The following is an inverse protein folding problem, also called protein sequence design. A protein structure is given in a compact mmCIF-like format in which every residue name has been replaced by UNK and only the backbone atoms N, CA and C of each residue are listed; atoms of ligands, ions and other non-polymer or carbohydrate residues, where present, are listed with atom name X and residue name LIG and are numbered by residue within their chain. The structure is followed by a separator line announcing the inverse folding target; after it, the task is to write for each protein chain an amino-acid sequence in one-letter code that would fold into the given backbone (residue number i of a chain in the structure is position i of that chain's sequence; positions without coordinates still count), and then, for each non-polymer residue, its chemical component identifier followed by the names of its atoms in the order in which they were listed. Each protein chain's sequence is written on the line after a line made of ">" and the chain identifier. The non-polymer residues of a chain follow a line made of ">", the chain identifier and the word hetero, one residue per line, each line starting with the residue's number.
data_IF_272462925503
#
_entry.id   IF_272462925503
#
_cell.length_a   1.000
_cell.length_b   1.000
_cell.length_c   1.000
_cell.angle_alpha   90.00
_cell.angle_beta   90.00
_cell.angle_gamma   90.00
#
_symmetry.space_group_name_H-M   'P 1'
#
loop_
_entity.id
_entity.type
_entity.pdbx_description
1 polymer ?
#
# COMPACT_ATOMS: atom_id res chain seq x y z
N UNK A 1 20.76 -10.71 1.07
CA UNK A 1 20.16 -9.00 1.20
C UNK A 1 18.62 -9.57 1.73
N UNK A 2 18.92 -8.97 3.12
CA UNK A 2 18.06 -8.88 3.82
C UNK A 2 16.51 -8.66 3.45
N UNK A 3 15.07 -8.73 3.70
CA UNK A 3 13.90 -8.41 3.88
C UNK A 3 13.60 -7.31 3.50
N UNK A 4 14.02 -6.12 4.48
CA UNK A 4 14.10 -5.29 3.83
C UNK A 4 14.60 -3.91 3.29
N UNK A 5 15.70 -4.62 2.35
CA UNK A 5 16.50 -4.23 1.42
C UNK A 5 15.62 -4.34 0.06
N UNK A 6 15.15 -5.71 0.08
CA UNK A 6 14.62 -5.96 -1.27
C UNK A 6 13.21 -5.33 -1.07
N UNK A 7 12.52 -5.00 0.03
CA UNK A 7 11.75 -4.14 0.09
C UNK A 7 12.02 -2.89 -0.04
N UNK A 8 12.22 -2.24 0.26
CA UNK A 8 12.84 -1.07 0.05
C UNK A 8 13.56 -0.33 -1.50
N UNK A 9 14.63 -1.50 -2.31
CA UNK A 9 15.05 -1.38 -3.55
C UNK A 9 13.76 -1.47 -4.71
N UNK A 10 12.54 -1.91 -4.71
CA UNK A 10 11.23 -1.79 -5.19
C UNK A 10 10.23 -0.97 -4.78
N UNK A 11 10.47 -0.33 -3.42
CA UNK A 11 9.31 0.54 -3.05
C UNK A 11 10.78 2.36 -3.32
N UNK A 12 11.85 2.23 -3.11
CA UNK A 12 12.34 3.80 -3.39
C UNK A 12 12.50 3.83 -5.05
N UNK A 13 12.52 2.67 -5.74
CA UNK A 13 13.06 2.99 -6.97
C UNK A 13 11.30 3.85 -7.33
N UNK A 14 10.41 3.28 -7.06
CA UNK A 14 8.77 3.97 -7.91
C UNK A 14 8.17 5.36 -6.87
N UNK A 15 8.96 5.54 -5.53
CA UNK A 15 8.65 6.70 -4.29
C UNK A 15 9.69 7.54 -3.87
N UNK A 16 10.70 7.96 -4.75
CA UNK A 16 12.06 8.27 -4.32
C UNK A 16 11.58 9.30 -3.53
N UNK A 17 10.39 10.53 -4.21
CA UNK A 17 10.24 11.65 -3.27
C UNK A 17 9.14 11.65 -1.98
N UNK A 18 8.95 10.41 -2.02
CA UNK A 18 8.00 9.50 -1.04
C UNK A 18 8.91 9.30 0.10
N UNK A 19 9.49 8.50 -0.18
CA UNK A 19 10.74 8.26 0.62
C UNK A 19 11.35 9.48 1.78
N UNK A 20 11.79 10.39 1.08
CA UNK A 20 12.34 11.95 1.48
C UNK A 20 11.28 12.35 2.62
N UNK A 21 10.00 11.87 2.72
CA UNK A 21 9.26 12.40 3.94
C UNK A 21 8.99 11.59 4.80
N UNK A 22 9.23 10.15 5.01
CA UNK A 22 9.36 9.61 5.83
C UNK A 22 10.33 9.54 7.15
N UNK A 23 11.60 9.95 6.76
CA UNK A 23 12.98 9.88 7.98
C UNK A 23 12.45 10.93 9.24
N UNK A 24 11.76 11.74 8.90
CA UNK A 24 11.63 12.76 10.21
C UNK A 24 10.85 11.97 11.25
N UNK A 25 10.06 11.14 10.59
CA UNK A 25 8.97 11.02 11.88
C UNK A 25 9.35 9.49 12.11
N UNK A 26 10.44 8.58 11.64
CA UNK A 26 10.87 7.59 11.95
C UNK A 26 11.88 7.64 12.65
N UNK A 27 12.01 8.86 13.25
CA UNK A 27 13.43 8.94 14.24
C UNK A 27 13.24 9.11 15.28
N UNK A 28 12.05 8.39 15.91
CA UNK A 28 11.66 8.21 17.49
C UNK A 28 11.33 6.65 17.65
N UNK A 29 11.43 5.82 16.79
CA UNK A 29 11.36 4.91 16.81
C UNK A 29 11.84 4.01 17.01
N UNK A 30 12.25 2.76 18.05
CA UNK A 30 13.39 1.90 17.50
C UNK A 30 13.47 0.97 16.82
N UNK A 31 12.33 0.46 16.39
CA UNK A 31 12.43 -0.58 14.77
C UNK A 31 13.29 0.66 13.87
N UNK A 32 12.52 1.87 13.56
CA UNK A 32 12.65 2.77 12.79
C UNK A 32 14.18 3.66 13.04
N UNK A 33 14.35 3.63 14.14
CA UNK A 33 16.16 4.00 13.92
C UNK A 33 17.12 3.19 13.55
N UNK A 34 16.34 1.42 13.21
CA UNK A 34 17.49 0.81 12.69
C UNK A 34 17.07 0.84 11.07
N UNK A 35 15.72 1.26 10.33
CA UNK A 35 15.68 1.28 8.78
C UNK A 35 16.21 2.52 8.56
N UNK A 36 16.39 4.00 9.77
CA UNK A 36 16.71 4.89 9.08
C UNK A 36 18.03 5.30 8.26
N UNK A 37 19.22 4.11 8.25
CA UNK A 37 20.07 4.47 7.26
C UNK A 37 19.54 4.11 6.34
N UNK A 38 18.44 3.43 5.78
CA UNK A 38 17.90 3.70 4.84
C UNK A 38 17.18 4.57 4.12
N UNK A 39 16.69 5.65 4.63
CA UNK A 39 15.30 6.35 4.43
C UNK A 39 14.89 7.47 4.60
N UNK A 40 16.22 8.07 4.88
CA UNK A 40 16.49 9.76 5.51
C UNK A 40 14.50 10.48 4.79
N UNK A 41 13.93 10.24 4.79
CA UNK A 41 12.54 11.14 4.92
C UNK A 41 11.44 11.44 5.70
N UNK A 42 10.33 12.54 5.42
CA UNK A 42 8.88 12.66 6.16
C UNK A 42 8.04 12.05 5.35
N UNK A 43 6.59 11.72 5.50
CA UNK A 43 5.73 11.34 4.78
C UNK A 43 4.64 12.22 4.00
N UNK A 44 4.81 12.50 2.79
CA UNK A 44 3.46 12.83 2.72
C UNK A 44 1.79 12.22 2.55
N UNK A 45 1.11 13.16 2.56
CA UNK A 45 -0.37 12.39 2.68
C UNK A 45 -0.91 11.29 1.26
N UNK A 46 -0.12 11.67 0.64
CA UNK A 46 -0.42 10.14 -0.59
C UNK A 46 0.22 9.08 -0.24
N UNK A 47 0.94 8.89 0.90
CA UNK A 47 1.11 7.13 2.29
C UNK A 47 -0.11 6.26 2.44
N UNK A 48 -0.83 7.21 3.23
CA UNK A 48 -1.94 7.09 3.86
C UNK A 48 -3.34 6.18 3.03
N UNK A 49 -2.90 6.83 1.53
CA UNK A 49 -3.78 6.74 0.42
C UNK A 49 -3.39 5.06 0.09
N UNK A 50 -1.75 5.06 -0.22
CA UNK A 50 -1.23 4.09 -0.73
C UNK A 50 -1.09 2.95 0.18
N UNK A 51 -1.32 2.96 1.39
CA UNK A 51 -1.31 1.69 2.46
C UNK A 51 -2.59 1.65 2.41
N UNK A 52 -3.67 2.77 2.19
CA UNK A 52 -5.07 1.62 2.62
C UNK A 52 -5.27 0.72 1.04
N UNK A 53 -5.03 1.58 -0.17
CA UNK A 53 -5.15 0.62 -1.36
C UNK A 53 -4.69 -0.86 -1.64
N UNK A 54 -3.23 -0.49 -1.54
CA UNK A 54 -2.78 -1.98 -0.68
C UNK A 54 -2.89 -2.86 -0.04
N UNK A 55 -3.62 -2.37 1.26
CA UNK A 55 -3.98 -3.55 1.68
C UNK A 55 -5.00 -4.24 1.51
N UNK A 56 -6.45 -3.17 0.79
CA UNK A 56 -7.54 -3.96 0.35
C UNK A 56 -7.10 -5.20 -1.00
N UNK A 57 -6.14 -4.39 -1.95
CA UNK A 57 -5.80 -5.07 -2.51
C UNK A 57 -5.28 -6.51 -2.41
N UNK A 58 -4.43 -6.50 -1.75
CA UNK A 58 -4.01 -7.53 -1.11
C UNK A 58 -4.81 -8.21 0.11
N UNK A 59 -5.68 -7.81 0.92
CA UNK A 59 -6.66 -8.62 1.29
C UNK A 59 -7.85 -9.25 0.19
N UNK A 60 -8.12 -8.57 -0.50
CA UNK A 60 -8.52 -9.30 -2.22
C UNK A 60 -7.96 -10.31 -2.37
N UNK A 61 -6.77 -10.41 -2.39
CA UNK A 61 -6.00 -11.23 -3.16
C UNK A 61 -6.05 -12.88 -2.02
N UNK A 62 -5.79 -12.22 -1.12
CA UNK A 62 -5.60 -13.17 0.06
C UNK A 62 -7.07 -13.93 0.39
N UNK A 63 -7.74 -13.23 0.13
CA UNK A 63 -9.60 -13.21 0.48
C UNK A 63 -9.74 -13.25 2.18
N UNK A 64 -9.01 -12.62 2.54
CA UNK A 64 -8.90 -12.58 4.38
C UNK A 64 -8.70 -10.95 4.42
N UNK A 65 -9.45 -10.36 5.38
CA UNK A 65 -9.03 -9.02 5.72
C UNK A 65 -7.73 -9.10 6.32
N UNK A 66 -6.96 -7.73 6.03
CA UNK A 66 -5.47 -7.45 6.99
C UNK A 66 -5.62 -6.27 7.59
N UNK A 67 -5.39 -5.90 8.77
CA UNK A 67 -5.31 -5.02 9.27
C UNK A 67 -4.16 -4.06 9.45
N UNK A 68 -3.44 -3.11 8.54
CA UNK A 68 -2.31 -2.88 8.45
C UNK A 68 -2.14 -2.25 10.01
N UNK A 69 -2.44 -1.06 10.89
CA UNK A 69 -2.46 -0.56 11.65
C UNK A 69 -2.02 -1.58 12.74
N UNK A 70 -2.71 -2.55 12.92
CA UNK A 70 -2.33 -3.65 14.12
C UNK A 70 -1.14 -4.52 14.11
N UNK A 71 -0.95 -4.87 12.66
CA UNK A 71 0.26 -5.91 12.04
C UNK A 71 1.58 -4.16 12.23
N UNK A 72 1.87 -2.86 11.91
CA UNK A 72 2.38 -2.32 11.94
C UNK A 72 2.93 -1.78 12.95
N UNK A 73 2.12 -1.80 14.16
CA UNK A 73 2.06 -1.41 15.60
C UNK A 73 2.75 -2.80 16.32
N UNK A 74 2.38 -3.90 15.78
CA UNK A 74 3.14 -5.04 16.27
C UNK A 74 4.30 -5.19 16.27
N UNK A 75 4.44 -4.78 14.80
CA UNK A 75 6.03 -5.15 13.97
C UNK A 75 7.01 -3.68 14.41
N UNK A 76 6.22 -2.77 14.72
CA UNK A 76 6.73 -1.77 15.13
C UNK A 76 7.60 -1.73 16.76
N UNK A 77 6.97 -2.29 17.97
CA UNK A 77 7.27 -3.02 19.18
C UNK A 77 8.06 -4.04 19.05
N UNK A 78 8.06 -5.00 18.34
CA UNK A 78 8.21 -6.23 18.25
C UNK A 78 10.40 -5.57 18.37
N UNK A 79 11.10 -6.91 19.07
CA UNK A 79 12.19 -6.88 19.23
C UNK A 79 13.17 -7.62 17.99
N UNK A 80 11.93 -8.76 17.86
CA UNK A 80 12.71 -9.52 16.54
C UNK A 80 12.11 -9.05 14.89
N UNK A 81 12.90 -9.72 14.02
CA UNK A 81 12.61 -9.14 13.18
C UNK A 81 11.91 -10.44 11.86
N UNK A 82 11.48 -10.46 10.74
CA UNK A 82 10.73 -10.91 9.61
C UNK A 82 11.70 -11.95 9.93
N UNK A 83 13.14 -11.78 9.51
CA UNK A 83 14.17 -12.35 9.10
C UNK A 83 15.27 -13.28 9.89
N UNK A 84 14.06 -12.85 11.00
CA UNK A 84 14.70 -14.03 12.06
C UNK A 84 13.71 -15.12 12.05
N UNK A 85 12.60 -15.20 11.30
CA UNK A 85 12.06 -16.39 11.28
C UNK A 85 11.73 -17.22 9.79
N UNK A 86 11.53 -18.62 9.47
CA UNK A 86 11.81 -19.13 8.07
C UNK A 86 10.44 -18.77 7.39
N UNK A 87 9.05 -18.33 8.19
CA UNK A 87 8.16 -17.58 7.17
C UNK A 87 7.76 -16.29 7.71
N UNK A 88 6.84 -15.43 7.03
CA UNK A 88 5.96 -14.28 7.53
C UNK A 88 4.85 -14.90 8.69
N UNK A 89 4.21 -16.00 7.82
CA UNK A 89 3.56 -16.50 9.17
C UNK A 89 3.88 -16.88 10.09
N UNK A 90 5.04 -17.56 10.76
CA UNK A 90 6.01 -17.62 11.98
C UNK A 90 6.00 -16.27 12.60
N UNK A 91 6.18 -15.61 12.07
CA UNK A 91 6.37 -14.02 12.25
C UNK A 91 5.51 -13.19 12.81
N UNK A 92 4.12 -13.50 12.06
CA UNK A 92 3.13 -12.71 12.70
C UNK A 92 2.18 -13.82 13.71
N UNK A 93 2.44 -14.85 14.26
CA UNK A 93 2.55 -15.71 14.90
C UNK A 93 2.73 -15.18 16.29
N UNK A 94 4.32 -14.83 16.00
CA UNK A 94 5.21 -14.59 16.96
C UNK A 94 4.92 -13.04 17.67
N UNK A 95 4.18 -12.27 16.48
CA UNK A 95 3.75 -10.76 16.98
C UNK A 95 2.79 -10.96 18.05
N UNK A 96 1.42 -11.55 17.47
CA UNK A 96 0.49 -12.07 18.18
C UNK A 96 0.53 -12.86 19.08
N UNK A 97 1.52 -13.51 19.84
CA UNK A 97 1.76 -14.45 20.86
C UNK A 97 2.27 -13.40 22.12
N UNK A 98 3.07 -12.28 21.66
CA UNK A 98 4.03 -11.14 22.30
C UNK A 98 4.06 -9.93 22.43
N UNK A 99 3.10 -9.38 20.88
CA UNK A 99 2.90 -7.99 21.00
C UNK A 99 1.75 -8.22 20.83
N UNK A 100 0.34 -8.00 21.84
CA UNK A 100 -0.96 -7.96 20.97
C UNK A 100 -1.66 -6.27 20.96
N UNK A 101 -2.03 -6.31 20.06
CA UNK A 101 -2.48 -4.93 19.61
C UNK A 101 -3.38 -3.89 20.93
N UNK A 102 -2.55 -3.19 21.00
CA UNK A 102 -2.71 -1.93 22.05
C UNK A 102 -3.40 -0.93 21.27
N UNK A 103 -4.59 -0.89 21.13
CA UNK A 103 -5.72 0.17 20.71
C UNK A 103 -5.09 1.27 21.45
N UNK A 104 -5.80 1.14 22.47
CA UNK A 104 -5.69 2.61 23.69
C UNK A 104 -4.33 3.34 23.09
N UNK A 105 -3.13 2.53 23.52
CA UNK A 105 -1.44 2.86 23.00
C UNK A 105 -1.44 3.41 21.58
N UNK A 106 -2.02 2.90 20.41
CA UNK A 106 -1.97 3.18 18.66
C UNK A 106 -2.66 4.40 18.95
N UNK A 107 -3.96 4.92 19.76
CA UNK A 107 -4.60 5.61 19.36
C UNK A 107 -4.19 6.99 20.01
N UNK A 108 -3.27 7.12 21.04
CA UNK A 108 -2.52 8.12 21.89
C UNK A 108 -1.47 8.28 21.08
N UNK A 109 -0.93 8.06 19.71
CA UNK A 109 0.19 8.22 18.85
C UNK A 109 -0.56 9.39 18.11
N UNK A 110 1.02 10.00 17.68
CA UNK A 110 0.44 11.36 16.32
C UNK A 110 -0.54 10.58 15.27
N UNK A 111 -0.66 11.67 14.62
CA UNK A 111 -1.04 11.02 13.29
C UNK A 111 -0.02 10.65 12.25
N UNK A 112 1.46 11.22 12.30
CA UNK A 112 2.26 10.60 11.92
C UNK A 112 3.04 9.26 12.27
N UNK A 113 2.90 9.30 13.56
CA UNK A 113 3.11 7.79 13.77
C UNK A 113 2.19 6.61 13.24
N UNK A 114 0.86 7.33 13.29
CA UNK A 114 -0.37 5.99 13.15
C UNK A 114 0.00 5.73 11.63
N UNK A 115 0.36 7.27 10.28
CA UNK A 115 0.70 6.61 9.03
C UNK A 115 2.08 5.65 8.94
N UNK A 116 2.88 6.07 10.16
CA UNK A 116 4.53 5.00 9.83
C UNK A 116 3.79 3.53 10.27
N UNK A 117 2.94 3.56 11.09
CA UNK A 117 2.46 2.11 11.04
C UNK A 117 1.45 1.13 10.22
N UNK A 118 0.63 2.18 9.76
CA UNK A 118 0.09 1.91 8.33
C UNK A 118 1.01 1.47 7.33
N UNK A 119 2.27 2.27 7.28
CA UNK A 119 2.87 1.84 6.53
C UNK A 119 4.19 0.36 6.90
N UNK A 120 4.12 0.32 7.71
CA UNK A 120 5.19 -0.78 8.22
C UNK A 120 4.26 -2.25 8.02
N UNK A 121 3.02 -1.99 8.70
CA UNK A 121 1.75 -3.39 7.94
C UNK A 121 1.47 -3.30 7.08
N UNK A 122 1.41 -2.34 5.66
CA UNK A 122 1.52 -2.73 4.33
C UNK A 122 2.60 -3.39 4.05
N UNK A 123 3.57 -2.92 4.18
CA UNK A 123 5.06 -3.58 3.86
C UNK A 123 4.91 -5.03 4.57
N UNK A 124 4.31 -5.37 5.91
CA UNK A 124 4.33 -6.60 6.17
C UNK A 124 3.10 -7.63 5.28
N UNK A 125 1.91 -7.33 4.94
CA UNK A 125 1.08 -7.78 4.46
C UNK A 125 1.34 -7.79 2.73
N UNK A 126 2.16 -6.79 2.53
CA UNK A 126 2.74 -7.74 1.25
C UNK A 126 4.08 -8.65 0.96
N UNK A 127 4.61 -8.90 2.23
CA UNK A 127 5.81 -10.08 2.24
C UNK A 127 4.74 -11.48 2.71
N UNK A 128 3.60 -11.13 3.28
CA UNK A 128 2.34 -12.13 3.77
C UNK A 128 2.11 -12.63 1.88
N UNK A 129 1.56 -11.62 1.54
CA UNK A 129 0.97 -12.00 -0.07
C UNK A 129 1.60 -12.80 -0.79
N UNK A 130 3.03 -12.07 -0.85
CA UNK A 130 4.64 -12.73 -1.54
C UNK A 130 4.49 -14.59 -1.36
N UNK A 131 4.55 -14.53 0.42
CA UNK A 131 4.80 -16.31 0.77
C UNK A 131 3.34 -16.95 0.53
N UNK A 132 2.26 -16.21 0.32
CA UNK A 132 1.18 -16.85 0.12
C UNK A 132 1.18 -17.66 -1.41
N UNK A 133 1.62 -16.59 -1.85
CA UNK A 133 1.54 -16.99 -3.81
C UNK A 133 3.02 -17.59 -4.21
N UNK A 134 3.91 -17.92 -3.51
CA UNK A 134 4.94 -18.25 -3.81
C UNK A 134 6.09 -17.17 -4.59
N UNK A 135 5.83 -16.25 -4.18
CA UNK A 135 6.20 -15.41 -5.27
C UNK A 135 5.88 -14.84 -6.86
N UNK A 136 4.80 -15.56 -7.03
CA UNK A 136 3.81 -15.42 -8.20
C UNK A 136 3.44 -13.79 -8.40
N UNK A 137 2.79 -13.76 -7.64
CA UNK A 137 2.19 -12.33 -7.32
C UNK A 137 2.93 -11.33 -6.47
N UNK A 138 3.12 -10.23 -7.25
CA UNK A 138 3.99 -8.73 -6.49
C UNK A 138 2.43 -8.04 -7.14
N UNK A 139 2.45 -7.17 -5.95
CA UNK A 139 1.74 -5.77 -6.38
C UNK A 139 2.98 -4.60 -6.65
N UNK A 140 2.22 -4.17 -8.15
CA UNK A 140 2.62 -3.20 -9.29
C UNK A 140 3.02 -1.73 -7.92
N UNK A 141 4.14 -1.35 -7.92
CA UNK A 141 4.13 0.08 -7.22
C UNK A 141 3.93 1.34 -8.09
N UNK A 142 3.59 1.06 -9.25
CA UNK A 142 3.55 2.35 -10.00
C UNK A 142 1.67 2.48 -9.82
N UNK A 143 1.09 1.10 -10.00
CA UNK A 143 -0.31 1.11 -9.99
C UNK A 143 -0.84 1.31 -8.77
N UNK A 144 -0.36 1.29 -7.68
CA UNK A 144 -0.11 2.14 -6.29
C UNK A 144 -0.17 3.35 -6.30
N UNK A 145 0.64 3.94 -6.87
CA UNK A 145 1.44 5.13 -6.85
C UNK A 145 0.39 6.19 -7.79
N UNK A 146 -0.52 5.48 -9.10
CA UNK A 146 -0.92 5.98 -10.24
C UNK A 146 -2.72 6.53 -9.17
N UNK A 147 -2.96 5.42 -8.97
CA UNK A 147 -4.19 5.35 -8.07
C UNK A 147 -4.25 6.28 -6.75
N UNK A 148 -3.44 6.60 -6.07
CA UNK A 148 -3.21 7.26 -4.87
C UNK A 148 -3.02 8.75 -5.51
N UNK A 149 -2.51 8.76 -6.74
CA UNK A 149 -2.08 10.18 -7.54
C UNK A 149 -3.23 10.88 -7.67
N UNK A 150 -3.81 9.91 -8.31
CA UNK A 150 -5.42 10.49 -9.25
C UNK A 150 -6.59 10.58 -8.02
N UNK A 151 -6.42 9.85 -6.76
CA UNK A 151 -6.99 9.81 -5.75
C UNK A 151 -6.77 11.37 -5.29
N UNK A 152 -5.68 11.88 -5.22
CA UNK A 152 -5.21 13.09 -4.51
C UNK A 152 -5.48 13.97 -5.09
N UNK A 153 -5.50 13.86 -6.88
CA UNK A 153 -6.03 14.91 -7.33
C UNK A 153 -7.22 15.11 -7.52
N UNK A 154 -8.22 14.18 -7.24
CA UNK A 154 -9.81 14.33 -7.14
C UNK A 154 -10.47 14.66 -6.20
N UNK A 155 -9.23 15.00 -5.06
CA UNK A 155 -9.39 15.30 -3.45
C UNK A 155 -10.80 13.90 -3.14
N UNK A 156 -10.46 13.14 -3.27
CA UNK A 156 -11.10 11.82 -2.82
C UNK A 156 -10.39 11.40 -0.99
N UNK A 157 -11.41 11.27 -0.04
CA UNK A 157 -11.10 10.66 1.26
C UNK A 157 -10.51 9.33 0.88
N UNK A 158 -10.32 9.06 2.05
CA UNK A 158 -9.62 7.52 1.79
C UNK A 158 -10.90 6.18 2.04
N UNK A 159 -11.51 6.44 2.55
CA UNK A 159 -13.11 5.79 2.25
C UNK A 159 -13.26 5.80 0.97
N UNK A 160 -13.30 6.54 0.19
CA UNK A 160 -13.97 7.01 -1.25
C UNK A 160 -12.76 6.19 -1.98
N UNK A 161 -11.63 5.98 -1.35
CA UNK A 161 -10.45 5.24 -2.50
C UNK A 161 -10.63 3.72 -2.17
N UNK A 162 -10.88 3.45 -0.95
CA UNK A 162 -11.03 2.02 -0.38
C UNK A 162 -11.97 1.43 -1.04
N UNK A 163 -13.26 2.55 -1.39
CA UNK A 163 -14.36 2.03 -1.79
C UNK A 163 -14.21 1.87 -3.55
N UNK A 164 -13.56 2.86 -3.94
CA UNK A 164 -13.08 2.58 -5.62
C UNK A 164 -12.37 1.58 -5.88
N UNK A 165 -11.36 1.11 -5.25
CA UNK A 165 -10.28 0.37 -4.75
C UNK A 165 -11.18 -1.14 -5.02
N UNK A 166 -12.34 -1.57 -3.92
CA UNK A 166 -13.02 -2.87 -4.11
C UNK A 166 -13.86 -3.05 -5.05
N UNK A 167 -14.38 -1.97 -5.77
CA UNK A 167 -15.26 -1.97 -6.69
C UNK A 167 -14.31 -2.37 -7.85
N UNK A 168 -12.68 -1.19 -8.23
CA UNK A 168 -12.14 -1.87 -9.05
C UNK A 168 -11.95 -3.44 -9.09
N UNK A 169 -11.35 -3.98 -7.63
CA UNK A 169 -11.06 -5.17 -7.56
C UNK A 169 -12.18 -6.38 -8.14
N UNK A 170 -13.25 -6.25 -7.76
CA UNK A 170 -14.17 -6.98 -7.81
C UNK A 170 -14.86 -7.37 -9.33
N UNK A 171 -14.04 -6.37 -10.19
CA UNK A 171 -13.74 -6.83 -11.75
C UNK A 171 -13.12 -7.13 -11.89
N UNK A 172 -11.45 -6.82 -11.87
CA UNK A 172 -10.29 -6.87 -12.27
C UNK A 172 -9.52 -8.16 -11.34
N UNK A 173 -9.86 -8.86 -9.99
CA UNK A 173 -9.23 -9.49 -8.97
C UNK A 173 -7.52 -8.49 -8.77
N UNK A 174 -7.59 -9.08 -8.16
CA UNK A 174 -5.89 -8.37 -7.81
C UNK A 174 -4.53 -8.33 -9.01
N UNK A 175 -4.31 -9.66 -9.79
CA UNK A 175 -3.64 -9.42 -10.78
C UNK A 175 -3.81 -8.47 -11.86
N UNK A 176 -5.34 -8.06 -11.80
CA UNK A 176 -6.06 -7.31 -12.74
C UNK A 176 -5.67 -5.89 -12.85
N UNK A 177 -5.42 -5.38 -11.47
CA UNK A 177 -5.35 -4.12 -10.91
C UNK A 177 -3.56 -3.41 -11.26
N UNK A 178 -2.63 -4.51 -11.19
CA UNK A 178 -1.33 -4.57 -11.52
C UNK A 178 -1.33 -3.84 -13.28
N UNK A 179 -2.92 -3.93 -14.49
CA UNK A 179 -2.45 -2.68 -15.77
C UNK A 179 -2.93 -1.75 -14.74
N UNK A 180 -3.12 -0.89 -14.27
CA UNK A 180 -3.66 0.22 -13.96
C UNK A 180 -2.29 1.36 -14.45
N UNK A 181 -1.32 0.89 -14.05
CA UNK A 181 -0.18 1.47 -14.72
C UNK A 181 -0.08 1.31 -15.84
N UNK A 182 -0.21 -0.01 -16.87
CA UNK A 182 -0.07 0.43 -18.02
C UNK A 182 -1.13 0.71 -19.24
N UNK A 183 -2.55 1.11 -18.16
CA UNK A 183 -3.52 1.52 -18.70
C UNK A 183 -3.57 2.91 -18.36
N UNK A 184 -3.39 3.45 -17.40
CA UNK A 184 -2.63 5.12 -17.66
C UNK A 184 -1.54 5.50 -18.51
N UNK A 185 -0.78 4.57 -19.10
CA UNK A 185 0.21 5.17 -19.96
C UNK A 185 -0.30 5.01 -21.45
N UNK A 186 -1.58 4.09 -21.31
CA UNK A 186 -2.04 4.12 -22.84
C UNK A 186 -1.38 2.66 -23.65
N UNK A 187 -0.64 2.17 -22.69
CA UNK A 187 -0.06 0.35 -23.13
C UNK A 187 -0.92 -0.40 -23.28
N UNK A 188 -2.00 -0.76 -22.85
CA UNK A 188 -2.71 -1.90 -22.57
C UNK A 188 -3.25 -2.23 -24.04
N UNK A 189 -3.23 -3.50 -24.62
CA UNK A 189 -4.24 -3.84 -25.87
C UNK A 189 -5.63 -3.99 -25.39
N UNK A 190 -6.58 -3.85 -26.70
CA UNK A 190 -7.93 -3.42 -26.65
C UNK A 190 -8.72 -4.26 -25.51
N UNK A 191 -8.61 -5.47 -25.58
CA UNK A 191 -8.93 -6.42 -24.58
C UNK A 191 -8.88 -6.25 -22.68
N UNK A 192 -7.45 -6.17 -22.73
CA UNK A 192 -7.34 -5.36 -21.03
C UNK A 192 -7.74 -4.10 -20.94
N UNK A 193 -7.31 -3.38 -22.12
CA UNK A 193 -8.09 -1.95 -22.02
C UNK A 193 -9.49 -1.49 -21.40
N UNK A 194 -10.33 -2.65 -22.08
CA UNK A 194 -11.95 -3.02 -22.00
C UNK A 194 -12.01 -3.28 -20.62
N UNK A 195 -11.14 -4.09 -20.11
CA UNK A 195 -11.52 -5.09 -18.66
C UNK A 195 -11.08 -3.68 -17.42
N UNK A 196 -9.54 -2.85 -17.78
CA UNK A 196 -9.27 -1.74 -16.70
C UNK A 196 -10.21 -0.91 -16.94
N UNK A 197 -11.30 -0.26 -18.06
CA UNK A 197 -11.82 1.04 -18.14
C UNK A 197 -13.72 0.17 -17.44
N UNK A 198 -14.08 -1.07 -17.54
CA UNK A 198 -15.07 -1.83 -16.64
C UNK A 198 -14.82 -1.84 -15.16
N UNK A 199 -13.47 -2.18 -14.78
CA UNK A 199 -13.07 -1.75 -13.33
C UNK A 199 -13.24 -0.64 -12.89
N UNK A 200 -12.44 0.46 -13.73
CA UNK A 200 -12.77 1.80 -13.21
C UNK A 200 -13.87 2.48 -13.52
N UNK A 201 -14.96 2.62 -14.16
CA UNK A 201 -16.63 2.31 -13.99
C UNK A 201 -17.10 1.95 -13.04
N UNK A 202 -16.59 0.93 -12.36
CA UNK A 202 -17.69 0.00 -11.20
C UNK A 202 -17.20 0.54 -9.81
N UNK A 203 -15.22 0.70 -9.68
CA UNK A 203 -14.80 1.31 -9.02
C UNK A 203 -15.75 2.74 -8.28
N UNK A 204 -15.71 3.59 -9.85
CA UNK A 204 -16.36 5.00 -9.94
C UNK A 204 -17.50 4.92 -9.10
N UNK A 205 -18.24 3.68 -9.76
CA UNK A 205 -20.00 3.66 -9.25
C UNK A 205 -19.90 3.27 -7.55
N UNK A 206 -18.92 2.30 -6.87
CA UNK A 206 -19.29 2.15 -5.49
C UNK A 206 -18.51 3.30 -4.58
N UNK A 207 -17.65 4.00 -5.54
CA UNK A 207 -17.05 5.20 -4.62
C UNK A 207 -18.25 6.10 -4.52
N UNK A 208 -18.97 6.10 -4.96
CA UNK A 208 -20.83 6.98 -4.81
C UNK A 208 -19.88 8.72 -5.78
N UNK A 209 -18.91 8.72 -6.21
CA UNK A 209 -17.85 9.88 -6.64
C UNK A 209 -18.91 10.61 -8.20
N UNK A 210 -18.90 11.63 -8.32
CA UNK A 210 -19.54 12.02 -10.12
C UNK A 210 -18.06 12.42 -10.85
N UNK A 211 -17.19 11.85 -10.37
CA UNK A 211 -15.66 12.00 -11.76
C UNK A 211 -16.65 11.17 -12.26
N UNK A 212 -15.81 11.02 -14.03
CA UNK A 212 -15.96 10.74 -15.10
C UNK A 212 -14.61 9.46 -15.68
N UNK A 213 -14.97 8.33 -15.80
CA UNK A 213 -13.49 7.91 -16.13
C UNK A 213 -12.62 9.06 -16.79
N UNK A 214 -12.71 9.54 -18.05
CA UNK A 214 -11.85 10.67 -18.55
C UNK A 214 -11.42 11.37 -17.21
N UNK A 215 -11.95 12.08 -16.43
CA UNK A 215 -11.47 12.43 -15.62
C UNK A 215 -10.37 11.75 -14.31
N UNK A 216 -10.97 10.28 -14.32
CA UNK A 216 -9.81 9.52 -13.63
C UNK A 216 -8.77 9.39 -14.07
N UNK A 217 -8.81 8.90 -15.59
CA UNK A 217 -7.81 8.53 -15.98
C UNK A 217 -7.04 10.05 -16.54
N UNK A 218 -7.11 11.53 -16.78
CA UNK A 218 -6.20 12.40 -16.73
C UNK A 218 -5.64 12.69 -15.41
N UNK A 219 -6.16 12.71 -14.63
CA UNK A 219 -5.49 12.24 -13.13
C UNK A 219 -4.55 11.45 -12.92
N UNK A 220 -5.04 10.25 -13.42
CA UNK A 220 -3.61 8.88 -13.28
C UNK A 220 -2.81 9.29 -14.31
N UNK A 221 -2.52 9.90 -15.34
CA UNK A 221 -1.72 10.28 -16.45
C UNK A 221 -1.00 11.60 -15.60
N UNK A 222 -1.40 12.48 -14.93
CA UNK A 222 -0.87 13.24 -14.47
C UNK A 222 0.14 12.81 -12.97
N UNK A 223 -0.29 11.91 -12.94
CA UNK A 223 0.40 11.35 -11.30
C UNK A 223 1.07 10.81 -11.91
N UNK A 224 1.39 10.07 -12.96
CA UNK A 224 2.52 9.22 -13.47
C UNK A 224 3.84 10.26 -14.15
N UNK A 225 3.12 11.84 -13.95
CA UNK A 225 4.35 12.68 -15.12
C UNK A 225 5.04 12.93 -13.58
N UNK A 226 4.74 12.66 -12.34
CA UNK A 226 5.08 13.61 -11.38
C UNK A 226 6.04 12.85 -9.99
N UNK A 227 5.88 11.53 -11.01
CA UNK A 227 7.23 10.50 -10.67
C UNK A 227 8.23 9.85 -10.76
#
# INVERSE_FOLDING_TARGET
>A
MGFWSSLWSGVSKAFSPIVNAVSSVLQNSPMLQKLLPIIGIAIPPPLDAIAVIAVEVISACMGKPENPEELGWQMNEADKKPEDFDSFDEYKDYLDENYPFDRDAFDAQTDEQKSACRYIGMCGTMEELKDATNGEFRLNPTSLGVLAGAASSLGWSNDTMKSFANGMLSILGGPGFNMLADYAKGNLGAEDMGKVEKGVDNGLSEAGVSDSRDGFVSAAESALQEQ
#
